data_IF_427813941163
#
_entry.id   IF_427813941163
#
_cell.length_a   1.000
_cell.length_b   1.000
_cell.length_c   1.000
_cell.angle_alpha   90.00
_cell.angle_beta   90.00
_cell.angle_gamma   90.00
#
_symmetry.space_group_name_H-M   'P 1'
#
loop_
_entity.id
_entity.type
_entity.pdbx_description
1 polymer ?
#
# COMPACT_ATOMS: atom_id res chain seq x y z
N UNK A 1 -13.55 -32.77 -7.86
CA UNK A 1 -12.38 -32.48 -8.40
C UNK A 1 -12.83 -31.14 -9.15
N UNK A 2 -11.94 -30.31 -9.51
CA UNK A 2 -10.73 -29.97 -9.98
C UNK A 2 -10.44 -28.47 -9.23
N UNK A 3 -10.09 -28.08 -7.96
CA UNK A 3 -9.69 -26.60 -6.87
C UNK A 3 -8.27 -26.22 -7.15
N UNK A 4 -8.14 -26.52 -8.24
CA UNK A 4 -6.57 -26.49 -8.26
C UNK A 4 -6.09 -25.42 -9.40
N UNK A 5 -6.47 -24.48 -9.94
CA UNK A 5 -6.06 -23.57 -10.66
C UNK A 5 -5.64 -22.05 -9.77
N UNK A 6 -6.08 -21.41 -8.31
CA UNK A 6 -5.66 -20.49 -8.04
C UNK A 6 -4.07 -20.62 -7.70
N UNK A 7 -3.25 -21.33 -8.14
CA UNK A 7 -1.81 -20.85 -7.53
C UNK A 7 -0.60 -20.32 -8.50
N UNK A 8 -1.23 -19.45 -9.44
CA UNK A 8 -0.07 -18.82 -10.54
C UNK A 8 -0.67 -16.98 -10.64
N UNK A 9 -1.38 -16.24 -9.04
CA UNK A 9 -1.54 -15.46 -8.97
C UNK A 9 -0.86 -15.02 -7.17
N UNK A 10 0.41 -13.98 -7.17
CA UNK A 10 0.70 -13.69 -6.06
C UNK A 10 -0.58 -13.46 -5.25
N UNK A 11 -0.79 -13.45 -4.20
CA UNK A 11 -1.67 -13.24 -3.29
C UNK A 11 -1.84 -11.96 -3.15
N UNK A 12 -3.34 -10.89 -3.38
CA UNK A 12 -2.62 -9.84 -3.34
C UNK A 12 -2.76 -9.67 -1.69
N UNK A 13 -2.17 -8.47 -1.52
CA UNK A 13 -2.49 -8.00 -0.20
C UNK A 13 -3.49 -7.60 0.24
N UNK A 14 -4.11 -8.04 1.93
CA UNK A 14 -5.34 -7.04 2.30
C UNK A 14 -4.61 -5.94 2.69
N UNK A 15 -6.11 -4.93 2.84
CA UNK A 15 -5.87 -3.67 3.46
C UNK A 15 -5.34 -3.83 4.50
N UNK A 16 -5.01 -4.35 5.36
CA UNK A 16 -4.54 -4.35 6.64
C UNK A 16 -2.49 -4.08 6.37
N UNK A 17 -2.37 -5.24 5.62
CA UNK A 17 -0.47 -5.66 5.14
C UNK A 17 -0.49 -4.04 4.39
N UNK A 18 -0.99 -3.51 3.51
CA UNK A 18 -1.14 -2.18 2.61
C UNK A 18 -0.78 -1.04 4.04
N UNK A 19 -1.65 -1.12 4.60
CA UNK A 19 -1.90 -0.21 5.96
C UNK A 19 -0.40 -0.40 6.39
N UNK A 20 0.04 -1.10 7.14
CA UNK A 20 1.22 -1.57 7.72
C UNK A 20 2.38 -1.05 6.72
N UNK A 21 2.66 -1.15 5.65
CA UNK A 21 3.88 -0.83 4.89
C UNK A 21 3.69 0.62 4.42
N UNK A 22 2.64 1.37 4.03
CA UNK A 22 2.11 2.52 4.23
C UNK A 22 2.94 3.25 5.56
N UNK A 23 2.51 3.00 7.02
CA UNK A 23 2.51 3.35 7.98
C UNK A 23 4.48 3.05 8.56
N UNK A 24 4.81 2.36 7.77
CA UNK A 24 6.27 2.09 8.12
C UNK A 24 7.22 3.43 7.23
N UNK A 25 6.73 3.09 6.46
CA UNK A 25 7.19 4.20 5.09
C UNK A 25 7.06 5.43 5.53
N UNK A 26 5.84 5.87 6.24
CA UNK A 26 5.60 7.05 6.47
C UNK A 26 6.50 7.58 7.79
N UNK A 27 6.79 6.66 8.58
CA UNK A 27 7.84 6.67 9.61
C UNK A 27 9.17 7.17 9.32
N UNK A 28 9.65 5.93 8.52
CA UNK A 28 10.40 6.06 7.47
C UNK A 28 11.10 6.86 7.21
N UNK A 29 10.26 8.35 6.26
CA UNK A 29 10.28 9.38 5.92
C UNK A 29 10.16 10.69 6.45
N UNK A 30 9.68 10.36 7.69
CA UNK A 30 9.12 11.68 8.36
C UNK A 30 7.95 11.97 8.36
N UNK A 31 7.31 11.68 7.21
CA UNK A 31 6.18 12.11 6.06
C UNK A 31 4.70 12.31 7.18
N UNK A 32 3.79 13.02 7.73
CA UNK A 32 3.07 12.89 8.33
C UNK A 32 1.87 13.90 7.90
N UNK A 33 1.83 14.80 7.03
CA UNK A 33 0.36 15.53 6.26
C UNK A 33 0.93 15.08 4.65
N UNK A 34 -0.01 15.58 3.88
CA UNK A 34 -0.40 15.26 2.54
C UNK A 34 0.56 16.35 1.37
N UNK A 35 1.65 17.01 2.55
CA UNK A 35 2.59 17.65 1.86
C UNK A 35 3.71 16.43 1.10
N UNK A 36 3.92 15.63 2.17
CA UNK A 36 4.82 14.24 1.37
C UNK A 36 4.20 13.28 1.26
N UNK A 37 2.45 13.40 0.41
CA UNK A 37 1.98 12.70 -0.27
C UNK A 37 2.58 11.63 -1.71
N UNK A 38 2.98 12.84 -2.32
CA UNK A 38 4.00 12.12 -3.20
C UNK A 38 5.53 11.31 -3.23
N UNK A 39 6.06 11.48 -2.31
CA UNK A 39 7.51 10.97 -1.51
C UNK A 39 6.73 9.85 -0.79
N UNK A 40 5.51 9.14 -0.14
CA UNK A 40 5.17 7.92 0.64
C UNK A 40 4.89 7.38 -1.18
N UNK A 41 3.86 7.70 -1.74
CA UNK A 41 3.30 7.17 -2.90
C UNK A 41 4.38 6.39 -3.41
N UNK A 42 5.29 7.61 -4.34
CA UNK A 42 6.58 7.20 -4.89
C UNK A 42 7.02 5.62 -4.42
N UNK A 43 7.42 5.50 -3.37
CA UNK A 43 7.99 4.55 -2.50
C UNK A 43 7.19 3.20 -2.14
N UNK A 44 6.05 3.75 -1.86
CA UNK A 44 4.61 2.21 -1.43
C UNK A 44 4.12 1.46 -2.53
N UNK A 45 4.21 2.33 -4.39
CA UNK A 45 4.12 2.03 -5.38
C UNK A 45 5.06 0.92 -6.09
N UNK A 46 6.12 1.06 -5.65
CA UNK A 46 7.32 0.36 -6.20
C UNK A 46 7.11 -0.75 -4.92
N UNK A 47 7.67 -0.45 -3.61
CA UNK A 47 7.25 -1.82 -3.14
C UNK A 47 6.28 -2.93 -3.20
N UNK A 48 5.30 -2.21 -3.50
CA UNK A 48 3.80 -2.98 -3.62
C UNK A 48 3.22 -3.39 -5.16
N UNK A 49 4.22 -3.13 -6.01
CA UNK A 49 4.12 -3.78 -7.36
C UNK A 49 3.80 -4.57 -7.45
N UNK A 50 2.58 -5.48 -7.88
CA UNK A 50 2.54 -6.34 -8.33
C UNK A 50 2.09 -7.53 -6.78
N UNK A 51 1.92 -6.49 -6.32
CA UNK A 51 1.76 -7.30 -4.42
C UNK A 51 -0.13 -6.92 -4.26
N UNK A 52 0.16 -5.34 -4.49
CA UNK A 52 -1.55 -4.68 -3.97
C UNK A 52 -1.74 -3.98 -5.36
N UNK A 53 -3.22 -3.91 -5.39
CA UNK A 53 -3.81 -2.75 -6.13
C UNK A 53 -3.38 -1.11 -5.92
N UNK A 54 -2.98 -0.60 -7.06
CA UNK A 54 -2.79 1.10 -6.88
C UNK A 54 -3.67 1.87 -6.36
N UNK A 55 -4.83 1.50 -6.42
CA UNK A 55 -6.16 2.30 -6.11
C UNK A 55 -6.12 2.09 -4.64
N UNK A 56 -6.16 0.84 -4.10
CA UNK A 56 -5.86 0.53 -2.67
C UNK A 56 -4.77 0.95 -1.98
N UNK A 57 -3.62 1.28 -2.38
CA UNK A 57 -2.60 1.93 -1.64
C UNK A 57 -3.05 3.34 -1.63
N UNK A 58 -3.16 3.64 -2.94
CA UNK A 58 -3.44 5.80 -2.95
C UNK A 58 -4.88 5.82 -2.14
N UNK A 59 -5.67 5.00 -1.87
CA UNK A 59 -7.11 5.35 -0.79
C UNK A 59 -5.91 5.40 0.76
N UNK A 60 -5.21 4.02 1.08
CA UNK A 60 -4.52 3.90 2.04
C UNK A 60 -3.58 5.07 2.62
N UNK A 61 -2.91 5.54 1.43
CA UNK A 61 -1.79 6.48 1.82
C UNK A 61 -2.67 7.59 2.12
N UNK A 62 -3.89 7.89 1.60
CA UNK A 62 -4.39 9.34 1.65
C UNK A 62 -5.32 9.19 3.30
N UNK A 63 -5.56 8.36 3.58
CA UNK A 63 -6.50 8.02 4.53
C UNK A 63 -5.25 8.18 5.87
N UNK A 64 -4.28 7.98 5.96
CA UNK A 64 -3.45 7.80 6.89
C UNK A 64 -3.00 9.21 6.77
N UNK A 65 -2.67 10.43 5.76
CA UNK A 65 -2.33 11.42 5.67
C UNK A 65 -3.07 12.52 5.57
N UNK A 66 -4.51 12.20 5.86
CA UNK A 66 -5.83 13.41 6.05
C UNK A 66 -6.00 13.69 7.77
N UNK A 67 -5.70 14.70 8.03
CA UNK A 67 -6.58 15.31 9.27
C UNK A 67 -7.88 15.12 9.27
N UNK A 68 -7.73 14.34 10.63
CA UNK A 68 -9.15 14.05 11.12
C UNK A 68 -9.83 15.14 11.35
#
# INVERSE_FOLDING_TARGET
EIALIEAYLPRQMSHAEVEAVVEATMQRLGVTDLKGMGKVMGVVMGQLKGKADGGLVNQVVREKLQPR
#
